data_IF_960872205762
#
_entry.id   IF_960872205762
#
_cell.length_a   1.000
_cell.length_b   1.000
_cell.length_c   1.000
_cell.angle_alpha   90.00
_cell.angle_beta   90.00
_cell.angle_gamma   90.00
#
_symmetry.space_group_name_H-M   'P 1'
#
loop_
_entity.id
_entity.type
_entity.pdbx_description
1 polymer ?
#
# COMPACT_ATOMS: atom_id res chain seq x y z
N UNK A 1 20.64 -30.50 33.79
CA UNK A 1 19.70 -30.28 32.71
C UNK A 1 19.27 -28.74 33.48
N UNK A 2 19.56 -27.55 32.81
CA UNK A 2 18.84 -25.86 33.00
C UNK A 2 17.55 -25.94 32.04
N UNK A 3 16.41 -25.85 32.81
CA UNK A 3 15.42 -25.03 31.53
C UNK A 3 15.98 -23.82 30.88
N UNK A 4 15.81 -23.97 29.23
CA UNK A 4 16.59 -22.93 28.97
C UNK A 4 15.15 -21.55 28.86
N UNK A 5 16.15 -21.10 29.49
CA UNK A 5 15.40 -19.80 29.70
C UNK A 5 14.80 -18.64 28.51
N UNK A 6 13.39 -18.27 28.30
CA UNK A 6 13.49 -17.90 27.42
C UNK A 6 13.83 -16.56 27.24
N UNK A 7 14.57 -15.84 26.46
CA UNK A 7 15.36 -14.77 26.14
C UNK A 7 14.22 -14.38 25.92
N UNK A 8 13.54 -12.94 26.11
CA UNK A 8 12.57 -11.87 25.58
C UNK A 8 12.79 -12.09 24.39
N UNK A 9 12.63 -12.36 23.21
CA UNK A 9 12.52 -11.54 21.73
C UNK A 9 12.38 -10.22 21.87
N UNK A 10 13.09 -9.41 21.49
CA UNK A 10 12.10 -7.99 21.43
C UNK A 10 12.13 -8.18 20.14
N UNK A 11 10.38 -7.90 20.50
CA UNK A 11 9.13 -8.24 19.10
C UNK A 11 9.74 -6.64 17.90
N UNK A 12 10.13 -6.89 17.31
CA UNK A 12 10.19 -5.75 15.96
C UNK A 12 9.42 -6.02 15.42
N UNK A 13 8.30 -4.92 15.17
CA UNK A 13 7.11 -4.44 14.65
C UNK A 13 7.61 -4.54 12.98
N UNK A 14 6.98 -5.06 11.86
CA UNK A 14 6.83 -4.57 10.55
C UNK A 14 7.21 -3.06 10.41
N UNK A 15 8.43 -2.37 9.34
CA UNK A 15 8.44 -1.08 9.73
C UNK A 15 7.12 -0.48 8.82
N UNK A 16 6.44 -0.87 8.42
CA UNK A 16 4.86 -0.39 8.17
C UNK A 16 4.29 -1.79 7.95
N UNK A 17 2.24 -1.13 8.00
CA UNK A 17 1.50 -2.45 7.55
C UNK A 17 1.84 -2.94 6.24
N UNK A 18 1.03 -4.07 6.23
CA UNK A 18 1.11 -4.71 4.90
C UNK A 18 0.32 -4.06 3.73
N UNK A 19 0.47 -4.35 2.82
CA UNK A 19 -0.27 -3.43 1.83
C UNK A 19 -0.15 -4.34 0.81
N UNK A 20 -0.92 -4.23 -0.37
CA UNK A 20 -1.15 -4.65 -1.80
C UNK A 20 -0.08 -4.97 -2.81
N UNK A 21 0.72 -5.79 -2.83
CA UNK A 21 1.83 -6.29 -3.55
C UNK A 21 2.80 -6.64 -2.62
N UNK A 22 3.01 -6.57 -1.21
CA UNK A 22 3.71 -6.91 -0.41
C UNK A 22 3.94 -8.69 -0.80
N UNK A 23 5.63 -8.79 -0.47
CA UNK A 23 5.20 -10.27 -0.60
C UNK A 23 5.83 -11.07 0.80
N UNK A 24 5.17 -11.74 1.60
CA UNK A 24 5.38 -12.35 3.16
C UNK A 24 5.39 -13.37 3.12
N UNK A 25 6.51 -13.96 4.36
CA UNK A 25 6.66 -15.25 4.28
C UNK A 25 6.53 -15.77 5.68
N UNK A 26 5.86 -17.22 5.49
CA UNK A 26 5.83 -18.10 7.26
C UNK A 26 6.25 -19.72 6.98
N UNK A 27 6.43 -20.18 8.06
CA UNK A 27 7.12 -21.59 8.32
C UNK A 27 5.69 -22.13 7.62
N UNK A 28 5.73 -22.99 6.94
CA UNK A 28 4.77 -24.29 7.04
C UNK A 28 4.70 -25.34 7.94
N UNK A 29 6.14 -25.59 8.60
CA UNK A 29 6.23 -26.87 9.35
C UNK A 29 6.88 -26.29 10.51
N UNK A 30 6.42 -24.96 11.22
CA UNK A 30 6.89 -24.64 12.80
C UNK A 30 7.49 -25.91 13.61
N UNK A 31 8.84 -25.78 14.09
CA UNK A 31 8.74 -26.77 15.18
C UNK A 31 7.89 -26.64 16.24
N UNK A 32 7.28 -24.87 16.76
CA UNK A 32 6.38 -25.03 17.55
C UNK A 32 4.95 -25.02 17.21
N UNK A 33 4.43 -25.60 17.48
CA UNK A 33 2.88 -25.36 17.21
C UNK A 33 1.86 -24.35 17.70
N UNK A 34 2.51 -23.75 18.30
CA UNK A 34 2.12 -21.72 18.30
C UNK A 34 2.06 -21.05 17.21
N UNK A 35 3.15 -21.29 16.73
CA UNK A 35 3.77 -20.46 15.05
C UNK A 35 3.20 -20.96 13.98
N UNK A 36 2.03 -21.86 13.81
CA UNK A 36 1.16 -22.62 12.70
C UNK A 36 -0.17 -23.64 13.30
N UNK A 37 -0.83 -23.21 13.45
CA UNK A 37 -2.02 -23.14 14.25
C UNK A 37 -3.66 -23.25 14.03
N UNK A 38 -4.37 -24.47 14.10
CA UNK A 38 -5.78 -24.48 13.95
C UNK A 38 -6.82 -23.80 14.28
N UNK A 39 -6.71 -23.08 13.95
CA UNK A 39 -8.70 -22.26 14.65
C UNK A 39 -9.64 -21.99 14.14
N UNK A 40 -11.08 -22.53 14.75
CA UNK A 40 -12.48 -22.18 14.58
C UNK A 40 -12.81 -20.82 14.11
N UNK A 41 -13.53 -20.13 13.09
CA UNK A 41 -13.69 -18.78 13.03
C UNK A 41 -14.89 -19.16 12.79
N UNK A 42 -16.16 -18.30 13.58
CA UNK A 42 -17.53 -18.63 13.34
C UNK A 42 -18.52 -17.24 13.31
N UNK A 43 -18.67 -17.54 12.31
CA UNK A 43 -19.83 -15.85 11.90
C UNK A 43 -21.79 -16.25 11.86
N UNK A 44 -22.47 -15.42 11.28
CA UNK A 44 -23.41 -15.61 11.05
C UNK A 44 -23.98 -14.64 9.71
N UNK A 45 -24.40 -15.28 9.21
CA UNK A 45 -24.66 -14.40 7.82
C UNK A 45 -26.05 -15.69 6.70
N UNK A 46 -27.08 -15.78 6.53
CA UNK A 46 -28.26 -15.14 7.52
C UNK A 46 -27.88 -16.25 8.52
N UNK A 47 -27.70 -17.62 8.65
CA UNK A 47 -26.94 -19.00 9.55
C UNK A 47 -25.61 -18.79 10.25
N UNK A 48 -26.23 -19.18 11.48
CA UNK A 48 -24.64 -19.79 11.96
C UNK A 48 -23.67 -19.89 10.93
N UNK A 49 -22.30 -19.79 10.44
CA UNK A 49 -21.48 -20.67 9.91
C UNK A 49 -20.38 -20.58 10.79
N UNK A 50 -19.35 -21.84 10.41
CA UNK A 50 -18.31 -22.11 11.18
C UNK A 50 -17.36 -21.96 10.42
N UNK A 51 -15.93 -22.37 9.84
CA UNK A 51 -14.80 -22.26 9.05
C UNK A 51 -13.38 -22.40 10.18
N UNK A 52 -12.79 -23.89 9.22
CA UNK A 52 -11.20 -23.63 9.84
C UNK A 52 -10.31 -22.75 9.20
N UNK A 53 -9.40 -22.13 10.02
CA UNK A 53 -8.36 -20.74 9.39
C UNK A 53 -6.83 -22.10 10.14
N UNK A 54 -6.14 -22.16 9.28
CA UNK A 54 -4.96 -21.91 9.79
C UNK A 54 -4.24 -20.69 10.43
N UNK A 55 -3.75 -20.14 11.50
CA UNK A 55 -2.90 -19.26 12.06
C UNK A 55 -1.84 -19.32 11.95
N UNK A 56 -1.33 -18.28 11.18
CA UNK A 56 0.54 -18.06 11.17
C UNK A 56 0.98 -16.62 11.94
N UNK A 57 2.13 -16.54 11.97
CA UNK A 57 2.39 -14.89 12.08
C UNK A 57 3.76 -15.20 10.45
N UNK A 58 3.28 -14.27 9.68
CA UNK A 58 4.05 -14.17 8.66
C UNK A 58 5.51 -12.64 8.80
N UNK A 59 6.38 -12.61 8.13
CA UNK A 59 7.26 -11.33 8.19
C UNK A 59 6.85 -10.78 6.52
N UNK A 60 7.00 -9.59 6.45
CA UNK A 60 6.93 -8.76 5.00
C UNK A 60 8.17 -9.19 4.90
N UNK A 61 8.89 -9.16 3.81
CA UNK A 61 9.81 -9.54 2.99
C UNK A 61 10.34 -8.34 1.90
N UNK A 62 8.95 -7.90 1.52
CA UNK A 62 9.53 -6.70 0.44
C UNK A 62 9.82 -5.58 1.17
N UNK A 63 9.76 -5.51 3.01
CA UNK A 63 10.50 -4.44 3.39
C UNK A 63 11.45 -4.80 4.54
N UNK A 64 11.76 -6.08 3.98
CA UNK A 64 12.91 -6.58 4.84
C UNK A 64 13.16 -6.87 6.76
N UNK A 65 11.89 -7.05 6.70
CA UNK A 65 11.25 -7.79 8.23
C UNK A 65 12.24 -8.96 8.48
N UNK A 66 12.95 -8.93 9.38
CA UNK A 66 13.86 -9.92 9.93
C UNK A 66 12.62 -10.88 10.95
N UNK A 67 11.67 -10.26 11.81
CA UNK A 67 10.97 -11.11 12.62
C UNK A 67 9.57 -11.13 11.76
N UNK A 68 8.77 -12.44 11.87
CA UNK A 68 7.28 -12.23 11.84
C UNK A 68 6.78 -11.93 12.93
N UNK A 69 5.77 -10.60 12.51
CA UNK A 69 5.34 -10.44 13.31
C UNK A 69 3.49 -9.94 12.60
N UNK A 70 3.39 -10.30 11.84
CA UNK A 70 1.79 -9.68 10.76
C UNK A 70 1.31 -11.08 10.86
N UNK A 71 0.04 -10.82 11.81
CA UNK A 71 -0.84 -12.16 12.00
C UNK A 71 -1.59 -12.25 10.81
N UNK A 72 -1.78 -13.63 10.08
CA UNK A 72 -2.06 -14.65 8.81
C UNK A 72 -3.45 -15.29 9.30
N UNK A 73 -3.99 -15.11 8.81
CA UNK A 73 -5.40 -16.46 8.37
C UNK A 73 -5.55 -16.73 7.29
N UNK A 74 -5.66 -18.06 6.70
CA UNK A 74 -5.31 -19.47 6.10
C UNK A 74 -6.53 -20.17 6.02
N UNK A 75 -7.56 -19.81 5.08
CA UNK A 75 -9.12 -20.68 5.22
C UNK A 75 -8.31 -22.42 5.03
N UNK A 76 -8.72 -23.48 5.29
CA UNK A 76 -8.01 -24.75 6.10
C UNK A 76 -7.80 -25.00 4.52
N UNK A 77 -8.89 -25.24 3.67
CA UNK A 77 -8.95 -25.51 2.35
C UNK A 77 -8.09 -24.70 1.09
N UNK A 78 -8.25 -23.16 1.49
CA UNK A 78 -6.97 -23.14 0.53
C UNK A 78 -5.33 -23.04 0.93
N UNK A 79 -5.28 -23.16 2.49
CA UNK A 79 -3.82 -23.96 2.81
C UNK A 79 -3.12 -25.26 2.56
N UNK A 80 -4.52 -26.06 2.43
CA UNK A 80 -4.31 -27.76 1.84
C UNK A 80 -3.90 -27.38 0.39
N UNK A 81 -4.46 -26.32 -0.10
CA UNK A 81 -4.13 -26.48 -1.73
C UNK A 81 -3.16 -25.59 -2.24
N UNK A 82 -2.60 -24.73 -1.38
CA UNK A 82 -1.42 -23.73 -1.88
C UNK A 82 -0.41 -24.19 -0.69
N UNK A 83 -0.36 -24.31 0.04
CA UNK A 83 0.88 -24.72 1.40
C UNK A 83 1.51 -25.74 1.80
N UNK A 84 0.49 -26.87 1.86
CA UNK A 84 0.76 -28.01 2.63
C UNK A 84 2.07 -28.65 1.91
N UNK A 85 2.11 -28.85 0.96
CA UNK A 85 2.75 -29.17 0.29
C UNK A 85 4.43 -29.31 0.12
N UNK A 86 4.28 -27.53 0.45
CA UNK A 86 5.98 -27.16 0.51
C UNK A 86 6.45 -27.77 1.96
N UNK A 87 7.60 -27.62 1.59
CA UNK A 87 8.87 -27.88 3.17
C UNK A 87 9.49 -26.51 3.36
N UNK A 88 9.04 -26.00 4.72
CA UNK A 88 9.83 -25.05 5.45
C UNK A 88 9.16 -23.29 4.90
N UNK A 89 9.73 -22.54 4.71
CA UNK A 89 9.48 -20.94 4.39
C UNK A 89 8.55 -21.12 3.10
N UNK A 90 7.26 -20.86 3.28
CA UNK A 90 6.72 -19.76 1.71
C UNK A 90 6.17 -18.95 1.87
N UNK A 91 6.36 -18.48 0.71
CA UNK A 91 6.36 -17.07 0.56
C UNK A 91 5.25 -16.85 -0.55
N UNK A 92 4.78 -15.38 -0.71
CA UNK A 92 3.49 -15.25 -1.44
C UNK A 92 3.22 -13.83 -1.18
N UNK A 93 2.65 -13.13 -2.26
CA UNK A 93 2.07 -11.66 -2.77
C UNK A 93 1.13 -11.46 -2.38
N UNK A 94 0.48 -10.38 -1.77
CA UNK A 94 -0.84 -9.35 -1.10
C UNK A 94 -1.23 -9.61 -2.47
N UNK A 95 -2.17 -9.87 -2.58
CA UNK A 95 -3.48 -9.70 -3.84
C UNK A 95 -4.68 -9.58 -3.85
N UNK A 96 -5.64 -9.34 -4.72
CA UNK A 96 -7.15 -9.48 -4.45
C UNK A 96 -7.74 -10.32 -3.82
N UNK A 97 -7.21 -11.60 -3.88
CA UNK A 97 -7.60 -12.85 -2.90
C UNK A 97 -7.59 -12.59 -1.46
N UNK A 98 -6.46 -11.22 -1.11
CA UNK A 98 -6.49 -11.42 0.47
C UNK A 98 -7.48 -10.14 0.89
N UNK A 99 -8.03 -10.60 2.13
CA UNK A 99 -8.88 -9.32 2.80
C UNK A 99 -7.62 -8.81 3.89
N UNK A 100 -8.16 -7.95 4.90
CA UNK A 100 -7.50 -7.48 6.00
C UNK A 100 -8.38 -7.15 6.71
N UNK A 101 -7.73 -6.98 8.28
CA UNK A 101 -8.55 -6.01 9.42
C UNK A 101 -7.63 -5.36 9.98
N UNK A 102 -8.22 -4.50 10.47
CA UNK A 102 -7.01 -3.05 11.59
C UNK A 102 -7.70 -2.31 12.03
N UNK A 103 -6.77 -1.65 13.25
CA UNK A 103 -8.04 -1.27 14.43
C UNK A 103 -8.18 0.36 13.68
N UNK A 104 -7.63 1.08 12.74
CA UNK A 104 -8.14 2.61 12.02
C UNK A 104 -7.21 2.62 10.92
N UNK A 105 -8.02 3.40 10.17
CA UNK A 105 -7.71 3.59 8.90
C UNK A 105 -5.56 3.69 8.22
N UNK A 106 -4.98 3.97 9.22
CA UNK A 106 -3.21 4.08 9.32
C UNK A 106 -2.66 2.42 8.86
N UNK A 107 -3.29 1.71 8.98
CA UNK A 107 -3.28 -0.09 9.05
C UNK A 107 -2.47 -0.43 10.33
N UNK A 108 -2.56 0.78 11.52
CA UNK A 108 -2.93 -0.53 13.09
C UNK A 108 -3.01 -1.52 13.32
N UNK A 109 -2.76 -2.34 13.49
CA UNK A 109 -2.40 -3.59 14.34
C UNK A 109 -3.04 -4.57 12.76
N UNK A 110 -2.72 -4.45 11.38
CA UNK A 110 -3.06 -4.92 10.17
C UNK A 110 -2.66 -6.35 10.60
N UNK A 111 -3.93 -7.45 10.26
CA UNK A 111 -3.47 -8.97 9.96
C UNK A 111 -4.50 -9.10 8.55
N UNK A 112 -3.25 -10.18 8.17
CA UNK A 112 -4.12 -10.66 6.31
C UNK A 112 -5.05 -11.60 6.92
N UNK A 113 -5.91 -12.15 5.75
CA UNK A 113 -6.78 -13.13 5.95
C UNK A 113 -6.76 -13.47 4.51
N UNK A 114 -6.73 -15.15 3.89
CA UNK A 114 -6.89 -15.52 2.77
C UNK A 114 -7.98 -16.30 2.93
N UNK A 115 -8.70 -16.07 2.47
CA UNK A 115 -10.27 -16.98 2.27
C UNK A 115 -11.16 -16.85 1.28
N UNK A 116 -12.23 -17.51 1.22
CA UNK A 116 -13.13 -17.21 0.09
C UNK A 116 -13.88 -15.97 0.39
N UNK A 117 -13.93 -15.32 -0.07
CA UNK A 117 -14.53 -13.76 -0.73
C UNK A 117 -15.72 -13.54 -0.15
N UNK A 118 -16.89 -14.97 -0.66
CA UNK A 118 -18.12 -14.29 -0.29
C UNK A 118 -18.65 -14.77 0.66
N UNK A 119 -17.83 -15.31 2.10
CA UNK A 119 -18.20 -16.03 2.93
C UNK A 119 -18.04 -14.30 4.23
N UNK A 120 -17.61 -13.66 3.67
CA UNK A 120 -17.84 -11.97 4.32
C UNK A 120 -17.87 -12.05 6.11
N UNK A 121 -16.95 -12.65 6.72
CA UNK A 121 -16.46 -12.75 7.91
C UNK A 121 -16.35 -11.15 8.63
N UNK A 122 -16.73 -10.61 9.69
CA UNK A 122 -16.49 -9.59 10.34
C UNK A 122 -14.88 -9.71 11.18
N UNK A 123 -14.59 -8.41 10.62
CA UNK A 123 -12.80 -8.37 11.33
C UNK A 123 -12.83 -8.90 13.02
N UNK A 124 -13.78 -8.61 13.98
CA UNK A 124 -13.72 -9.18 15.30
C UNK A 124 -13.97 -10.76 15.12
N UNK A 125 -14.15 -11.13 14.43
CA UNK A 125 -14.28 -12.87 14.14
C UNK A 125 -13.03 -13.51 14.30
N UNK A 126 -11.94 -12.95 13.63
CA UNK A 126 -10.40 -12.90 13.53
C UNK A 126 -9.57 -12.84 15.68
N UNK A 127 -9.81 -11.91 15.74
CA UNK A 127 -9.17 -11.34 17.29
C UNK A 127 -9.70 -12.06 18.14
N UNK A 128 -11.07 -11.97 18.64
CA UNK A 128 -11.54 -13.40 19.86
C UNK A 128 -10.58 -14.49 19.77
N UNK A 129 -10.70 -15.24 18.72
CA UNK A 129 -10.26 -16.73 18.44
C UNK A 129 -8.81 -16.84 18.92
N UNK A 130 -8.14 -15.86 18.90
CA UNK A 130 -6.72 -15.55 19.29
C UNK A 130 -6.28 -15.77 20.92
N UNK A 131 -7.50 -14.68 21.53
CA UNK A 131 -6.98 -14.68 22.85
C UNK A 131 -6.67 -15.46 23.52
N UNK A 132 -8.10 -16.31 23.26
CA UNK A 132 -9.02 -17.15 24.41
C UNK A 132 -8.12 -18.37 24.51
N UNK A 133 -7.58 -18.88 22.98
CA UNK A 133 -7.27 -20.23 23.31
C UNK A 133 -5.40 -20.28 23.37
N UNK A 134 -4.81 -19.03 23.89
CA UNK A 134 -3.33 -18.57 23.78
C UNK A 134 -2.84 -17.91 24.67
N UNK A 135 -3.33 -18.50 26.43
CA UNK A 135 -2.61 -17.22 27.56
C UNK A 135 -1.03 -16.70 27.76
N UNK A 136 -0.31 -17.77 26.26
CA UNK A 136 0.68 -17.53 26.59
C UNK A 136 1.23 -16.73 25.22
N UNK A 137 1.05 -16.60 24.27
CA UNK A 137 0.87 -15.91 23.08
C UNK A 137 0.59 -14.51 23.44
N UNK A 138 -0.78 -14.47 23.91
CA UNK A 138 -1.11 -12.61 24.37
C UNK A 138 -0.09 -12.17 24.71
N UNK A 139 0.92 -12.54 25.64
CA UNK A 139 1.60 -11.91 26.37
C UNK A 139 2.61 -11.34 25.13
N UNK A 140 3.08 -12.19 23.87
CA UNK A 140 4.16 -11.84 22.67
C UNK A 140 3.25 -10.74 21.53
N UNK A 141 1.89 -11.39 21.27
CA UNK A 141 1.06 -10.77 20.41
C UNK A 141 0.81 -8.96 21.26
N UNK A 142 0.47 -8.90 22.04
CA UNK A 142 -0.05 -8.14 23.06
C UNK A 142 1.56 -6.72 23.10
N UNK A 143 2.64 -7.40 23.10
CA UNK A 143 3.67 -6.64 22.70
C UNK A 143 4.08 -6.56 21.33
N UNK A 144 3.66 -7.49 20.53
CA UNK A 144 4.19 -6.65 19.36
C UNK A 144 2.67 -5.95 18.79
N UNK A 145 1.84 -5.71 18.90
CA UNK A 145 0.63 -4.92 18.78
C UNK A 145 0.63 -4.00 19.89
N UNK A 146 1.83 -3.16 20.92
CA UNK A 146 2.06 -2.20 21.53
C UNK A 146 0.92 -2.27 22.77
N UNK A 147 0.69 -3.57 23.08
CA UNK A 147 -0.33 -3.75 24.16
C UNK A 147 0.54 -3.99 25.49
N UNK A 148 1.82 -4.03 25.34
CA UNK A 148 2.57 -4.97 26.68
C UNK A 148 2.15 -4.19 28.17
N UNK A 149 2.16 -3.15 28.06
CA UNK A 149 1.75 -2.72 29.15
C UNK A 149 0.64 -2.35 29.75
N UNK A 150 -0.51 -2.84 29.03
CA UNK A 150 -1.80 -3.09 29.28
C UNK A 150 -2.31 -4.30 29.07
N UNK A 151 -2.26 -5.29 29.82
CA UNK A 151 -2.61 -6.43 29.97
C UNK A 151 -3.99 -6.54 30.38
N UNK A 152 -4.47 -5.16 30.72
CA UNK A 152 -6.03 -5.27 31.11
C UNK A 152 -7.14 -3.42 30.15
N UNK A 153 -6.81 -3.62 28.92
CA UNK A 153 -8.12 -3.58 28.21
C UNK A 153 -7.91 -3.91 26.65
N UNK A 154 -8.32 -5.57 26.86
CA UNK A 154 -8.68 -6.27 25.69
C UNK A 154 -9.85 -5.65 25.03
N UNK A 155 -11.14 -4.93 26.04
CA UNK A 155 -11.84 -4.46 25.39
C UNK A 155 -12.05 -3.70 24.10
N UNK A 156 -10.73 -2.39 24.25
CA UNK A 156 -11.01 -1.67 23.04
C UNK A 156 -10.79 -1.90 21.73
N UNK A 157 -9.79 -2.89 21.65
CA UNK A 157 -9.61 -3.85 20.55
C UNK A 157 -10.73 -4.53 20.11
N UNK A 158 -11.61 -5.36 20.81
CA UNK A 158 -12.97 -5.76 20.31
C UNK A 158 -13.62 -4.70 19.91
N UNK A 159 -14.16 -3.91 20.94
CA UNK A 159 -15.31 -2.65 20.76
C UNK A 159 -15.05 -1.97 19.11
N UNK A 160 -13.60 -1.71 19.32
CA UNK A 160 -13.13 -0.84 17.77
C UNK A 160 -13.55 -1.78 16.35
N UNK A 161 -13.30 -3.20 16.66
CA UNK A 161 -13.14 -3.74 15.47
C UNK A 161 -14.84 -4.63 15.62
N UNK A 162 -15.36 -4.50 16.24
CA UNK A 162 -17.42 -4.97 16.15
C UNK A 162 -17.92 -4.76 15.13
N UNK A 163 -18.42 -5.44 14.59
CA UNK A 163 -19.26 -5.38 13.49
C UNK A 163 -18.58 -5.13 12.13
N UNK A 164 -16.91 -4.55 12.16
CA UNK A 164 -16.40 -3.77 11.04
C UNK A 164 -16.25 -5.19 9.98
N UNK A 165 -16.56 -4.98 8.61
CA UNK A 165 -16.74 -5.74 7.61
C UNK A 165 -14.64 -5.89 7.21
N UNK A 166 -14.23 -7.10 6.81
CA UNK A 166 -12.49 -7.22 6.61
C UNK A 166 -12.93 -6.32 5.03
N UNK A 167 -11.51 -5.78 5.16
CA UNK A 167 -11.64 -4.73 4.35
C UNK A 167 -10.59 -5.60 3.16
N UNK A 168 -11.46 -5.37 2.26
CA UNK A 168 -10.46 -5.94 0.67
C UNK A 168 -9.06 -4.64 0.21
N UNK A 169 -8.07 -5.79 -0.41
CA UNK A 169 -6.71 -4.89 -0.47
C UNK A 169 -7.51 -4.23 -1.75
N UNK A 170 -7.43 -2.49 -1.91
CA UNK A 170 -7.57 -1.36 -2.83
C UNK A 170 -6.22 -2.08 -3.72
N UNK A 171 -5.65 -2.11 -4.43
CA UNK A 171 -4.93 -2.07 -5.62
C UNK A 171 -4.97 -0.96 -5.33
N UNK A 172 -3.49 0.01 -5.14
CA UNK A 172 -3.43 0.90 -5.65
C UNK A 172 -3.48 1.72 -6.94
N UNK A 173 -3.85 2.35 -7.45
CA UNK A 173 -3.54 3.09 -9.45
C UNK A 173 -2.26 2.61 -10.16
N UNK A 174 -1.36 2.80 -8.98
CA UNK A 174 0.38 2.56 -9.21
C UNK A 174 1.16 1.70 -7.96
N UNK A 175 1.97 0.65 -8.72
CA UNK A 175 2.51 0.25 -7.42
C UNK A 175 3.78 -0.17 -8.24
N UNK A 176 4.63 -0.63 -7.15
CA UNK A 176 6.14 -1.20 -8.00
C UNK A 176 6.01 -2.16 -8.86
N UNK A 177 6.26 -2.26 -10.41
CA UNK A 177 6.71 -3.51 -11.22
C UNK A 177 5.56 -3.12 -12.59
N UNK A 178 4.33 -1.73 -12.01
CA UNK A 178 3.69 -1.16 -12.83
C UNK A 178 4.03 -0.61 -14.08
N UNK A 179 3.55 -0.79 -14.77
CA UNK A 179 4.30 -0.39 -16.46
C UNK A 179 3.47 0.91 -16.71
N UNK A 180 3.66 2.28 -16.78
CA UNK A 180 3.22 3.61 -17.17
C UNK A 180 3.42 3.68 -18.76
N UNK A 181 2.54 4.39 -19.38
CA UNK A 181 2.61 5.02 -20.40
C UNK A 181 2.86 6.82 -20.23
N UNK A 182 3.92 6.48 -20.44
CA UNK A 182 4.47 8.20 -20.70
C UNK A 182 4.55 9.65 -21.61
N UNK A 183 3.92 9.60 -22.19
CA UNK A 183 3.75 11.02 -23.59
C UNK A 183 5.45 10.96 -23.74
N UNK A 184 6.31 11.43 -24.62
CA UNK A 184 7.04 11.85 -25.07
C UNK A 184 7.38 13.26 -24.89
N UNK A 185 8.20 13.75 -24.43
CA UNK A 185 8.04 15.15 -24.79
C UNK A 185 7.61 16.30 -25.86
N UNK A 186 7.86 15.88 -26.52
CA UNK A 186 7.46 16.29 -28.29
C UNK A 186 5.63 16.25 -27.57
N UNK A 187 5.10 15.02 -27.44
CA UNK A 187 4.06 14.82 -27.28
C UNK A 187 2.87 15.67 -26.18
N UNK A 188 1.48 15.89 -26.53
CA UNK A 188 0.91 16.51 -25.48
C UNK A 188 0.80 15.37 -24.11
N UNK A 189 0.40 16.25 -23.40
CA UNK A 189 -0.09 15.27 -21.82
C UNK A 189 0.72 15.52 -20.72
N UNK A 190 1.86 16.40 -20.71
CA UNK A 190 3.24 16.99 -19.85
C UNK A 190 2.95 17.83 -19.81
N UNK A 191 2.75 18.99 -18.41
CA UNK A 191 3.16 20.28 -18.16
C UNK A 191 4.15 20.77 -17.49
N UNK A 192 5.33 21.32 -17.12
CA UNK A 192 5.86 21.97 -16.25
C UNK A 192 5.19 22.59 -15.55
N UNK A 193 5.77 22.09 -14.27
CA UNK A 193 5.45 22.73 -13.13
C UNK A 193 6.55 23.20 -12.24
N UNK A 194 7.15 24.61 -11.12
CA UNK A 194 8.09 24.77 -10.35
C UNK A 194 7.03 24.44 -9.14
N UNK A 195 7.90 23.32 -8.88
CA UNK A 195 8.12 22.87 -7.26
C UNK A 195 8.93 24.07 -6.41
N UNK A 196 8.55 24.34 -4.86
CA UNK A 196 8.99 24.98 -3.93
C UNK A 196 9.23 24.51 -2.62
N UNK A 197 9.81 24.00 -1.92
CA UNK A 197 9.44 23.11 -0.70
C UNK A 197 11.32 23.49 0.30
N UNK A 198 11.35 23.53 1.45
CA UNK A 198 12.25 23.79 2.38
C UNK A 198 12.92 22.25 2.69
N UNK A 199 13.99 22.64 2.90
CA UNK A 199 14.98 21.52 3.78
C UNK A 199 16.19 22.13 4.50
N UNK A 200 15.76 21.87 5.56
CA UNK A 200 16.29 22.67 6.98
C UNK A 200 15.51 24.11 6.49
N UNK A 201 16.84 24.84 6.56
CA UNK A 201 16.82 26.23 6.47
C UNK A 201 16.47 27.29 4.91
N UNK A 202 17.30 26.05 4.27
CA UNK A 202 17.24 26.36 2.37
C UNK A 202 15.69 25.74 1.94
N UNK A 203 15.26 27.12 1.18
CA UNK A 203 14.38 27.39 0.14
C UNK A 203 14.96 26.42 -1.03
N UNK A 204 14.22 25.10 -1.51
CA UNK A 204 14.81 24.46 -2.64
C UNK A 204 13.82 24.81 -3.62
N UNK A 205 14.16 25.36 -5.08
CA UNK A 205 13.05 25.03 -5.92
C UNK A 205 13.47 24.48 -7.22
N UNK A 206 12.81 23.78 -7.73
CA UNK A 206 12.97 22.51 -8.74
C UNK A 206 11.57 22.54 -10.02
N UNK A 207 12.05 22.11 -10.89
CA UNK A 207 11.17 21.86 -12.22
C UNK A 207 10.40 20.66 -12.42
N UNK A 208 9.73 20.20 -12.47
CA UNK A 208 9.10 18.79 -12.80
C UNK A 208 8.22 19.40 -14.21
N UNK A 209 7.48 18.14 -14.57
CA UNK A 209 6.53 17.87 -15.46
C UNK A 209 5.58 16.77 -14.88
N UNK A 210 4.04 17.31 -15.18
CA UNK A 210 3.12 16.64 -14.40
C UNK A 210 2.24 16.34 -15.36
N UNK A 211 1.71 15.30 -15.35
CA UNK A 211 0.50 14.51 -16.22
C UNK A 211 -0.39 13.52 -15.65
N UNK A 212 -1.59 12.83 -16.35
CA UNK A 212 -2.07 11.90 -16.04
C UNK A 212 -1.10 10.87 -17.22
N UNK A 213 -0.86 10.00 -16.82
CA UNK A 213 -0.34 8.78 -17.74
C UNK A 213 -1.30 7.72 -17.10
N UNK A 214 -1.59 6.74 -18.17
CA UNK A 214 -2.52 5.52 -18.29
C UNK A 214 -1.29 4.23 -17.85
N UNK A 215 -1.49 3.51 -16.53
CA UNK A 215 -1.02 1.80 -15.99
C UNK A 215 -1.49 1.16 -17.20
N UNK A 216 -0.62 0.67 -17.87
CA UNK A 216 -0.86 -0.62 -18.85
C UNK A 216 -0.60 -1.71 -18.04
N UNK A 217 -0.36 -2.29 -17.36
CA UNK A 217 -0.60 -3.07 -16.06
C UNK A 217 -1.86 -3.42 -15.30
N UNK A 218 -2.33 -2.49 -15.26
CA UNK A 218 -3.82 -2.23 -14.37
C UNK A 218 -4.60 -1.20 -15.03
N UNK A 219 -5.68 -1.88 -16.04
CA UNK A 219 -6.58 -1.62 -16.77
C UNK A 219 -6.80 -0.49 -17.41
N UNK A 220 -4.91 0.31 -17.53
CA UNK A 220 -4.66 1.13 -18.01
C UNK A 220 -5.93 2.55 -17.24
N UNK A 221 -5.67 2.22 -15.89
CA UNK A 221 -6.07 3.63 -15.31
C UNK A 221 -5.39 4.06 -15.14
N UNK A 222 -6.21 6.28 -14.67
CA UNK A 222 -5.32 7.27 -15.01
C UNK A 222 -4.27 7.38 -13.27
N UNK A 223 -2.95 7.77 -13.90
CA UNK A 223 -2.08 7.95 -12.78
C UNK A 223 -1.71 9.43 -12.96
N UNK A 224 -1.46 9.94 -11.52
CA UNK A 224 -0.54 11.50 -11.83
C UNK A 224 0.28 11.15 -11.61
N UNK A 225 1.55 11.43 -12.78
CA UNK A 225 2.83 11.02 -12.87
C UNK A 225 3.43 12.57 -12.64
N UNK A 226 4.86 12.37 -12.01
CA UNK A 226 5.59 13.64 -12.04
C UNK A 226 6.71 13.34 -12.39
N UNK A 227 7.47 14.05 -13.51
CA UNK A 227 8.94 13.62 -13.53
C UNK A 227 9.73 15.00 -13.56
N UNK A 228 10.94 14.91 -12.50
CA UNK A 228 11.77 16.08 -12.74
C UNK A 228 12.27 16.28 -14.09
N UNK A 229 12.47 17.73 -14.16
CA UNK A 229 12.72 18.17 -15.75
C UNK A 229 14.12 17.36 -16.48
N UNK A 230 15.27 17.32 -15.40
CA UNK A 230 16.66 16.65 -16.20
C UNK A 230 16.54 15.37 -16.63
N UNK A 231 15.37 14.74 -16.05
CA UNK A 231 15.05 12.93 -16.42
C UNK A 231 14.03 12.95 -17.49
N UNK A 232 13.43 14.17 -17.75
CA UNK A 232 12.89 14.11 -19.23
C UNK A 232 12.69 15.04 -20.55
N UNK A 233 13.81 16.58 -20.01
CA UNK A 233 13.71 17.68 -21.20
C UNK A 233 15.09 16.93 -22.21
N UNK A 234 14.77 16.46 -23.05
CA UNK A 234 15.80 16.69 -24.34
C UNK A 234 16.74 18.22 -24.52
N UNK A 235 18.00 17.54 -24.71
CA UNK A 235 18.97 18.55 -25.06
C UNK A 235 20.34 18.30 -24.16
N UNK A 236 20.89 18.99 -23.30
CA UNK A 236 22.01 18.13 -22.55
C UNK A 236 21.92 17.36 -21.65
N UNK A 237 20.35 17.00 -21.03
CA UNK A 237 20.24 16.29 -20.04
C UNK A 237 19.96 14.32 -21.04
N UNK A 238 19.95 14.20 -22.23
CA UNK A 238 19.71 12.98 -22.67
C UNK A 238 20.92 12.11 -22.98
N UNK A 239 21.78 12.81 -22.03
CA UNK A 239 23.36 11.50 -21.73
C UNK A 239 22.86 11.17 -20.52
N UNK A 240 22.18 11.70 -19.75
CA UNK A 240 21.83 11.46 -18.20
C UNK A 240 21.71 9.60 -18.37
N UNK A 241 22.51 8.46 -17.42
CA UNK A 241 21.53 7.70 -17.04
C UNK A 241 20.17 7.30 -16.79
N UNK A 242 19.68 8.68 -15.86
CA UNK A 242 18.32 8.87 -15.39
C UNK A 242 17.74 9.27 -16.11
N UNK A 243 17.89 9.51 -17.48
CA UNK A 243 16.98 10.29 -18.36
C UNK A 243 16.05 8.96 -18.97
N UNK A 244 14.61 9.80 -19.05
CA UNK A 244 13.95 8.35 -19.26
C UNK A 244 13.72 7.69 -20.33
N UNK A 245 14.47 8.38 -21.40
CA UNK A 245 14.65 7.46 -22.92
C UNK A 245 16.28 6.25 -22.60
N UNK A 246 16.40 6.26 -21.31
CA UNK A 246 17.73 5.19 -21.01
C UNK A 246 17.09 3.73 -20.69
N UNK A 247 15.89 3.99 -19.58
CA UNK A 247 15.48 3.42 -18.83
C UNK A 247 14.27 2.85 -19.76
N UNK A 248 13.73 3.27 -20.19
CA UNK A 248 11.66 2.98 -20.46
C UNK A 248 12.19 2.89 -22.23
N UNK A 249 11.82 1.93 -23.01
CA UNK A 249 11.84 1.82 -24.25
C UNK A 249 10.37 2.47 -25.16
N UNK A 250 10.64 3.20 -26.26
CA UNK A 250 8.63 3.65 -26.57
C UNK A 250 8.06 2.14 -27.28
N UNK A 251 6.85 2.76 -27.12
CA UNK A 251 5.85 1.83 -27.94
C UNK A 251 5.53 2.44 -29.04
N UNK A 252 4.63 1.68 -29.99
CA UNK A 252 3.96 2.12 -31.49
C UNK A 252 3.42 3.48 -31.64
N UNK A 253 2.75 4.29 -29.89
CA UNK A 253 2.70 5.44 -30.30
C UNK A 253 3.41 6.59 -29.84
N UNK A 254 4.88 5.82 -29.54
CA UNK A 254 5.99 7.16 -28.76
C UNK A 254 6.07 7.13 -27.53
N UNK A 255 4.86 6.88 -27.12
CA UNK A 255 4.77 6.67 -25.55
C UNK A 255 6.49 6.09 -24.72
N UNK A 256 6.65 6.54 -23.93
CA UNK A 256 7.92 5.36 -22.77
C UNK A 256 7.07 5.02 -22.12
N UNK A 257 7.29 3.40 -22.02
CA UNK A 257 7.20 2.14 -21.28
C UNK A 257 7.75 2.39 -19.73
N UNK A 258 7.38 3.42 -19.22
CA UNK A 258 7.78 3.80 -17.61
C UNK A 258 7.60 2.07 -16.89
N UNK A 259 8.75 1.22 -16.02
CA UNK A 259 8.41 0.75 -15.02
C UNK A 259 8.69 1.51 -13.94
N UNK A 260 7.59 1.18 -12.93
CA UNK A 260 7.65 1.79 -11.66
C UNK A 260 8.59 1.20 -10.79
N UNK A 261 9.54 1.27 -10.32
CA UNK A 261 10.37 0.61 -9.72
C UNK A 261 10.80 1.04 -8.58
N UNK A 262 12.32 1.28 -8.08
CA UNK A 262 12.42 1.66 -6.29
C UNK A 262 13.16 2.78 -6.49
N UNK A 263 13.49 3.36 -7.41
CA UNK A 263 13.70 5.24 -7.44
C UNK A 263 12.40 6.22 -7.85
N UNK A 264 10.96 5.40 -7.68
CA UNK A 264 10.11 6.18 -7.83
C UNK A 264 9.75 6.05 -6.28
N UNK A 265 9.16 7.71 -6.27
CA UNK A 265 8.37 7.81 -4.81
C UNK A 265 6.97 7.77 -5.19
N UNK A 266 6.31 7.74 -4.04
CA UNK A 266 4.73 7.45 -3.78
C UNK A 266 4.48 8.19 -3.07
N UNK A 267 3.08 8.86 -3.21
CA UNK A 267 2.65 10.04 -2.36
C UNK A 267 0.70 9.44 -2.87
N UNK A 268 0.42 9.13 -1.50
CA UNK A 268 -1.58 9.15 -1.67
C UNK A 268 -2.38 10.37 -0.81
N UNK A 269 -3.42 10.92 -1.46
CA UNK A 269 -4.42 11.90 -1.01
C UNK A 269 -4.62 11.38 0.19
N UNK A 270 -4.60 10.17 0.63
CA UNK A 270 -5.25 9.45 2.01
C UNK A 270 -4.73 8.03 2.08
N UNK A 271 -4.30 7.79 2.76
CA UNK A 271 -3.79 6.43 3.38
C UNK A 271 -4.77 5.18 2.81
N UNK A 272 -5.99 5.24 2.21
CA UNK A 272 -6.75 4.08 1.55
C UNK A 272 -6.38 4.54 0.23
N UNK A 273 -5.11 5.00 -0.26
CA UNK A 273 -4.01 4.64 -1.77
C UNK A 273 -5.58 5.43 -2.74
N UNK A 274 -6.15 6.11 -1.92
CA UNK A 274 -7.26 6.80 -3.32
C UNK A 274 -6.32 8.10 -3.39
N UNK A 275 -6.22 8.83 -4.36
CA UNK A 275 -5.90 9.82 -5.57
C UNK A 275 -4.19 9.57 -5.67
N UNK A 276 -3.46 8.75 -5.58
CA UNK A 276 -2.00 7.75 -5.65
C UNK A 276 -1.62 8.03 -6.68
N UNK A 277 -0.46 8.97 -6.92
CA UNK A 277 0.65 9.62 -7.56
C UNK A 277 1.87 8.63 -7.44
N UNK A 278 2.77 8.86 -8.71
CA UNK A 278 3.67 8.43 -8.92
C UNK A 278 5.01 9.50 -9.28
N UNK A 279 5.94 9.86 -8.65
CA UNK A 279 7.16 10.74 -8.35
C UNK A 279 8.72 10.04 -9.11
N UNK A 280 9.06 10.41 -10.28
CA UNK A 280 10.60 10.08 -10.67
C UNK A 280 11.41 11.17 -10.66
N UNK A 281 12.15 10.83 -9.62
CA UNK A 281 13.20 11.68 -9.36
C UNK A 281 14.40 11.85 -8.64
N UNK A 282 15.69 12.26 -8.22
CA UNK A 282 16.86 11.92 -7.12
C UNK A 282 16.02 11.69 -6.24
N UNK A 283 16.39 10.50 -5.44
CA UNK A 283 16.14 9.92 -4.01
C UNK A 283 16.51 11.14 -3.28
N UNK A 284 17.69 12.10 -3.65
CA UNK A 284 18.17 13.13 -2.26
C UNK A 284 17.28 14.00 -2.16
N UNK A 285 16.43 14.38 -3.32
CA UNK A 285 16.05 15.66 -3.43
C UNK A 285 14.63 15.85 -2.04
N UNK A 286 14.20 14.50 -1.74
CA UNK A 286 13.37 14.23 -0.84
C UNK A 286 12.25 15.54 -0.19
N UNK A 287 11.47 15.85 -1.57
CA UNK A 287 10.26 17.08 -1.92
C UNK A 287 9.17 15.88 -0.61
N UNK A 288 8.37 17.16 0.32
CA UNK A 288 7.81 16.78 1.16
C UNK A 288 6.39 16.40 -0.25
N UNK A 289 5.19 15.12 0.39
CA UNK A 289 4.28 14.78 -0.56
C UNK A 289 3.27 16.03 -0.78
N UNK A 290 2.98 17.15 0.19
CA UNK A 290 2.05 17.89 0.19
C UNK A 290 2.95 19.29 -1.31
N UNK A 291 3.49 18.80 -1.60
CA UNK A 291 4.22 20.14 -2.70
C UNK A 291 3.73 19.40 -4.08
N UNK A 292 3.76 18.34 -4.00
CA UNK A 292 2.63 17.63 -5.17
C UNK A 292 1.53 17.51 -5.25
N UNK A 293 1.33 17.62 -4.16
CA UNK A 293 -0.59 17.54 -4.36
C UNK A 293 -1.45 19.08 -4.62
N UNK A 294 -0.39 19.82 -4.28
CA UNK A 294 -0.75 21.15 -4.11
C UNK A 294 -0.44 21.88 -5.46
N UNK A 295 0.96 21.44 -6.04
CA UNK A 295 1.20 21.59 -7.82
C UNK A 295 0.00 20.87 -8.49
N UNK A 296 -0.34 19.72 -8.47
CA UNK A 296 -1.65 19.16 -8.74
C UNK A 296 -3.12 19.87 -8.96
N UNK A 297 -3.25 20.44 -8.12
CA UNK A 297 -4.62 21.50 -7.63
C UNK A 297 -4.63 22.47 -8.10
N UNK A 298 -3.43 23.67 -7.61
CA UNK A 298 -3.05 24.36 -8.16
C UNK A 298 -2.86 24.50 -9.88
N UNK A 299 -2.58 23.35 -10.54
CA UNK A 299 -2.60 23.31 -12.50
C UNK A 299 -4.42 23.10 -12.42
N UNK A 300 -4.94 22.21 -11.60
CA UNK A 300 -6.26 22.07 -12.18
C UNK A 300 -7.70 23.23 -12.04
N UNK A 301 -6.87 24.16 -10.91
CA UNK A 301 -7.52 25.29 -10.98
C UNK A 301 -7.42 26.58 -11.91
N UNK A 302 -6.28 26.19 -12.52
CA UNK A 302 -5.93 27.09 -13.61
C UNK A 302 -6.65 26.69 -14.76
N UNK A 303 -6.56 24.92 -15.15
CA UNK A 303 -6.84 24.74 -16.45
C UNK A 303 -8.57 24.91 -16.34
N UNK A 304 -9.29 24.79 -14.99
CA UNK A 304 -11.02 24.75 -14.55
C UNK A 304 -11.14 26.58 -14.79
N UNK A 305 -10.28 27.36 -15.03
CA UNK A 305 -10.23 28.79 -15.03
C UNK A 305 -10.21 29.31 -16.64
N UNK A 306 -9.20 29.01 -16.99
CA UNK A 306 -8.87 28.80 -18.62
C UNK A 306 -9.93 27.96 -19.60
N UNK A 307 -10.64 26.57 -19.10
CA UNK A 307 -11.74 26.44 -19.94
C UNK A 307 -12.97 26.89 -19.54
N UNK A 308 -13.29 27.96 -18.42
CA UNK A 308 -14.15 28.58 -18.39
C UNK A 308 -14.32 29.73 -19.29
N UNK A 309 -12.87 30.04 -19.66
CA UNK A 309 -12.95 31.30 -20.13
C UNK A 309 -12.57 31.05 -22.03
N UNK A 310 -12.20 29.54 -22.00
CA UNK A 310 -12.33 28.81 -24.01
C UNK A 310 -12.71 27.93 -23.84
N UNK A 311 -14.73 27.71 -24.29
CA UNK A 311 -15.38 26.36 -24.41
C UNK A 311 -14.36 25.46 -25.29
N UNK A 312 -13.75 24.41 -24.14
CA UNK A 312 -13.21 23.20 -24.79
C UNK A 312 -13.73 22.00 -24.14
N UNK A 313 -13.96 20.87 -24.65
CA UNK A 313 -14.35 20.07 -23.68
C UNK A 313 -13.49 19.07 -23.07
N UNK A 314 -12.10 18.59 -23.51
CA UNK A 314 -11.57 17.66 -23.06
C UNK A 314 -10.54 18.52 -21.49
N UNK A 315 -10.84 19.45 -21.39
CA UNK A 315 -9.89 20.03 -20.06
C UNK A 315 -10.52 20.05 -19.42
N UNK A 316 -12.25 20.51 -19.12
CA UNK A 316 -12.89 20.62 -18.17
C UNK A 316 -13.29 18.81 -17.60
N UNK A 317 -12.75 17.86 -18.65
CA UNK A 317 -12.87 16.32 -18.36
C UNK A 317 -11.49 15.93 -17.24
N UNK A 318 -10.28 16.74 -18.02
CA UNK A 318 -9.62 16.49 -16.84
C UNK A 318 -9.83 17.38 -15.33
N UNK A 319 -10.01 18.75 -15.25
CA UNK A 319 -10.29 19.38 -14.12
C UNK A 319 -11.44 18.70 -13.20
N UNK A 320 -12.24 18.25 -13.88
CA UNK A 320 -13.28 17.90 -13.13
C UNK A 320 -12.97 16.45 -12.68
N UNK A 321 -12.02 15.53 -13.20
CA UNK A 321 -11.48 14.05 -12.61
C UNK A 321 -10.47 14.41 -11.47
N UNK A 322 -9.57 15.35 -11.56
CA UNK A 322 -8.59 16.15 -10.63
C UNK A 322 -9.41 16.48 -9.33
N UNK A 323 -10.01 17.59 -10.01
CA UNK A 323 -11.16 17.67 -8.51
C UNK A 323 -12.12 16.68 -8.41
N UNK A 324 -12.50 15.64 -9.06
CA UNK A 324 -12.94 14.37 -8.10
C UNK A 324 -11.79 13.79 -7.27
N UNK A 325 -10.84 13.60 -7.66
CA UNK A 325 -9.63 12.77 -6.89
C UNK A 325 -9.27 13.52 -5.86
N UNK A 326 -9.34 14.81 -5.81
CA UNK A 326 -9.36 15.93 -4.61
C UNK A 326 -9.82 17.19 -3.72
N UNK A 327 -11.12 16.96 -4.25
CA UNK A 327 -11.72 17.92 -3.95
C UNK A 327 -12.61 17.82 -3.25
N UNK A 328 -13.34 16.65 -2.34
CA UNK A 328 -14.18 16.74 -1.10
C UNK A 328 -13.68 16.54 0.24
N UNK A 329 -12.56 16.72 0.37
CA UNK A 329 -12.16 16.73 1.98
C UNK A 329 -10.98 17.47 2.52
N UNK A 330 -10.72 17.89 1.81
CA UNK A 330 -9.67 19.52 1.83
C UNK A 330 -9.25 20.55 2.79
N UNK A 331 -10.83 20.99 2.98
CA UNK A 331 -11.50 21.95 3.87
C UNK A 331 -10.80 22.41 4.79
N UNK A 332 -10.73 21.22 5.33
CA UNK A 332 -10.48 20.95 6.84
C UNK A 332 -9.21 21.32 7.87
N UNK A 333 -7.99 21.38 6.79
CA UNK A 333 -6.57 21.28 7.58
C UNK A 333 -6.21 22.50 6.32
N UNK A 334 -6.34 24.07 6.60
CA UNK A 334 -5.56 24.93 6.42
C UNK A 334 -5.79 25.86 7.74
#
# INVERSE_FOLDING_TARGET
>A
MIPDLLIPRTFVLSARPAQYGDTLSFDTKPERRVDLMLVSVRWSQPLPRSEFYWHAVAKNVTVGDTVASIPLFIQKSYFEERFANLAGEATFTLDGDFQFGQEDDSGKNRFVVLHDLERKPSQHRFVPTQITRIGNIVHALATAAGFADKVDPLRPLEDLLLNQPMRTFIRPLACAGDILLVPAQDQQGMVKVALSWKVELKAVKENYYMGVVKNKTYEHNNVIFFIHAERYENGSHLSLPSHISKLAPKNEDGAFEFTVAAHSQYGEERITSKGRFVVYHDQKLKPPQYVFVNAALAHTTALSSEAASLVQPDLEVIAERVKKMFGEGLITFL
#
